data_IF_825524044382
#
_entry.id   IF_825524044382
#
_cell.length_a   1.000
_cell.length_b   1.000
_cell.length_c   1.000
_cell.angle_alpha   90.00
_cell.angle_beta   90.00
_cell.angle_gamma   90.00
#
_symmetry.space_group_name_H-M   'P 1'
#
loop_
_entity.id
_entity.type
_entity.pdbx_description
1 polymer ?
#
# COMPACT_ATOMS: atom_id res chain seq x y z
N UNK A 1 44.21 -60.75 -33.38
CA UNK A 1 45.38 -60.23 -33.21
C UNK A 1 45.37 -58.72 -32.23
N UNK A 2 46.71 -58.54 -31.76
CA UNK A 2 46.94 -57.60 -31.19
C UNK A 2 45.94 -57.03 -29.79
N UNK A 3 46.74 -56.91 -28.50
CA UNK A 3 46.83 -56.59 -26.78
C UNK A 3 47.51 -55.17 -27.48
N UNK A 4 47.14 -54.12 -26.92
CA UNK A 4 47.81 -52.69 -26.58
C UNK A 4 47.25 -52.53 -25.67
N UNK A 5 47.52 -52.02 -24.30
CA UNK A 5 47.67 -51.19 -23.27
C UNK A 5 48.53 -50.05 -23.51
N UNK A 6 48.19 -49.07 -22.44
CA UNK A 6 48.70 -47.79 -22.27
C UNK A 6 47.65 -47.16 -21.44
N UNK A 7 47.81 -46.82 -20.51
CA UNK A 7 47.90 -45.20 -19.44
C UNK A 7 48.67 -44.47 -19.57
N UNK A 8 48.74 -43.48 -18.91
CA UNK A 8 48.44 -42.01 -19.25
C UNK A 8 48.95 -40.87 -19.84
N UNK A 9 48.45 -39.85 -20.21
CA UNK A 9 49.34 -38.81 -20.40
C UNK A 9 48.54 -37.68 -19.55
N UNK A 10 49.03 -37.19 -18.36
CA UNK A 10 48.71 -36.26 -17.33
C UNK A 10 49.27 -34.67 -17.97
N UNK A 11 48.73 -33.75 -18.69
CA UNK A 11 49.02 -32.92 -19.42
C UNK A 11 48.39 -31.64 -18.33
N UNK A 12 49.17 -30.50 -17.72
CA UNK A 12 48.85 -29.68 -17.14
C UNK A 12 48.14 -28.48 -18.34
N UNK A 13 47.28 -27.58 -17.67
CA UNK A 13 47.26 -26.05 -17.82
C UNK A 13 45.75 -25.83 -18.80
N UNK A 14 44.97 -25.47 -18.01
CA UNK A 14 43.87 -24.35 -18.25
C UNK A 14 42.48 -24.77 -17.62
N UNK A 15 42.87 -23.55 -16.21
CA UNK A 15 41.96 -23.62 -15.53
C UNK A 15 41.20 -22.68 -16.17
N UNK A 16 39.65 -22.80 -16.68
CA UNK A 16 38.68 -22.00 -17.38
C UNK A 16 37.78 -22.12 -16.12
N UNK A 17 37.88 -21.10 -14.83
CA UNK A 17 36.62 -21.15 -13.97
C UNK A 17 35.47 -20.64 -14.72
N UNK A 18 34.31 -22.20 -14.50
CA UNK A 18 33.62 -21.87 -14.38
C UNK A 18 32.77 -20.34 -14.04
N UNK A 19 32.20 -19.31 -14.50
CA UNK A 19 31.58 -18.24 -13.88
C UNK A 19 31.04 -18.72 -12.63
N UNK A 20 31.39 -17.82 -11.17
CA UNK A 20 30.87 -18.06 -10.25
C UNK A 20 29.53 -17.31 -10.44
N UNK A 21 28.10 -17.51 -10.48
CA UNK A 21 26.73 -17.27 -10.44
C UNK A 21 26.86 -17.00 -8.86
N UNK A 22 26.58 -15.27 -8.95
CA UNK A 22 27.22 -14.87 -7.87
C UNK A 22 25.81 -15.30 -6.42
N UNK A 23 25.86 -15.82 -5.85
CA UNK A 23 25.06 -16.39 -4.49
C UNK A 23 25.55 -15.63 -3.36
N UNK A 24 25.93 -14.63 -3.71
CA UNK A 24 26.55 -13.57 -2.84
C UNK A 24 25.27 -13.37 -1.65
N UNK A 25 24.57 -13.63 -1.55
CA UNK A 25 22.66 -12.86 -0.74
C UNK A 25 22.63 -14.00 0.34
N UNK A 26 22.77 -15.29 -0.26
CA UNK A 26 22.37 -16.61 0.17
C UNK A 26 23.39 -17.15 1.00
N UNK A 27 24.69 -16.97 0.93
CA UNK A 27 25.81 -17.53 2.12
C UNK A 27 25.80 -17.00 3.23
N UNK A 28 25.56 -15.73 2.82
CA UNK A 28 25.54 -14.32 4.17
C UNK A 28 24.30 -15.30 5.06
N UNK A 29 23.38 -14.97 4.38
CA UNK A 29 22.03 -15.74 5.19
C UNK A 29 22.43 -16.74 5.89
N UNK A 30 22.78 -17.74 5.41
CA UNK A 30 23.28 -19.27 5.87
C UNK A 30 24.61 -19.05 7.11
N UNK A 31 24.98 -18.28 6.77
CA UNK A 31 26.36 -18.19 7.87
C UNK A 31 25.43 -17.83 9.29
N UNK A 32 24.80 -16.40 8.68
CA UNK A 32 24.13 -15.42 10.28
C UNK A 32 23.32 -16.78 10.84
N UNK A 33 22.52 -17.56 10.28
CA UNK A 33 21.36 -18.52 10.93
C UNK A 33 22.06 -19.44 11.69
N UNK A 34 23.21 -19.85 11.17
CA UNK A 34 24.05 -20.70 11.51
C UNK A 34 24.66 -19.85 12.91
N UNK A 35 24.86 -18.86 12.75
CA UNK A 35 25.47 -18.56 14.32
C UNK A 35 24.47 -18.18 15.16
N UNK A 36 23.52 -17.94 14.94
CA UNK A 36 22.30 -17.60 15.73
C UNK A 36 21.87 -18.70 16.55
N UNK A 37 21.84 -20.37 15.57
CA UNK A 37 21.71 -21.19 15.76
C UNK A 37 22.78 -21.58 17.26
N UNK A 38 24.06 -21.06 17.35
CA UNK A 38 25.00 -21.61 17.75
C UNK A 38 24.89 -20.87 19.63
N UNK A 39 24.91 -19.47 19.55
CA UNK A 39 24.28 -19.10 20.18
C UNK A 39 22.99 -19.20 21.09
N UNK A 40 21.88 -19.45 20.55
CA UNK A 40 20.66 -20.13 20.95
C UNK A 40 21.12 -21.68 22.03
N UNK A 41 22.24 -22.89 20.83
CA UNK A 41 22.41 -23.46 21.97
C UNK A 41 23.39 -23.16 23.09
N UNK A 42 24.23 -22.35 23.02
CA UNK A 42 25.17 -22.18 24.27
C UNK A 42 24.91 -21.44 25.53
N UNK A 43 23.35 -20.74 25.11
CA UNK A 43 22.66 -19.91 26.27
C UNK A 43 21.77 -20.65 26.94
N UNK A 44 22.02 -22.30 26.39
CA UNK A 44 20.77 -22.78 26.80
C UNK A 44 19.33 -22.27 27.25
N UNK A 45 18.95 -21.75 25.56
CA UNK A 45 17.43 -20.51 25.86
C UNK A 45 16.10 -21.22 25.97
N UNK A 46 15.61 -21.18 26.99
CA UNK A 46 13.96 -22.14 26.61
C UNK A 46 13.96 -21.67 25.54
N UNK A 47 13.15 -22.73 24.67
CA UNK A 47 12.56 -22.64 23.22
C UNK A 47 11.39 -22.53 23.35
N UNK A 48 10.45 -22.48 24.29
CA UNK A 48 9.05 -22.37 24.78
C UNK A 48 9.19 -20.59 24.93
N UNK A 49 10.08 -19.57 25.62
CA UNK A 49 10.13 -18.96 25.37
C UNK A 49 10.70 -18.16 24.91
N UNK A 50 11.46 -18.23 23.33
CA UNK A 50 11.47 -17.86 22.34
C UNK A 50 10.90 -17.68 21.06
N UNK A 51 9.97 -19.02 20.76
CA UNK A 51 8.68 -18.76 20.26
C UNK A 51 7.64 -18.08 20.99
N UNK A 52 7.39 -17.76 22.11
CA UNK A 52 6.49 -16.81 22.83
C UNK A 52 6.98 -15.61 22.59
N UNK A 53 8.62 -15.23 22.41
CA UNK A 53 8.92 -13.72 22.21
C UNK A 53 8.66 -13.44 20.51
N UNK A 54 9.22 -14.39 19.79
CA UNK A 54 8.62 -14.25 18.41
C UNK A 54 6.87 -14.30 18.21
N UNK A 55 6.26 -14.83 19.12
CA UNK A 55 4.65 -14.34 18.34
C UNK A 55 4.33 -13.14 19.23
N UNK A 56 5.18 -12.64 20.18
CA UNK A 56 4.61 -11.42 20.76
C UNK A 56 5.08 -10.25 19.72
N UNK A 57 6.22 -10.36 18.95
CA UNK A 57 7.09 -9.80 18.06
C UNK A 57 5.85 -9.78 17.01
N UNK A 58 5.58 -10.69 16.71
CA UNK A 58 4.96 -11.10 15.25
C UNK A 58 3.78 -10.64 15.39
N UNK A 59 2.44 -10.62 16.17
CA UNK A 59 1.53 -10.53 16.51
C UNK A 59 0.68 -9.34 16.19
N UNK A 60 1.01 -8.40 16.52
CA UNK A 60 0.88 -6.74 15.81
C UNK A 60 1.47 -6.69 14.34
N UNK A 61 2.07 -7.45 13.71
CA UNK A 61 1.99 -7.20 12.10
C UNK A 61 0.60 -8.21 11.45
N UNK A 62 0.29 -8.81 12.23
CA UNK A 62 -0.83 -10.03 11.46
C UNK A 62 -1.86 -9.06 11.64
N UNK A 63 -2.12 -8.36 12.65
CA UNK A 63 -3.65 -7.45 13.11
C UNK A 63 -3.75 -6.46 12.33
N UNK A 64 -4.08 -7.08 10.52
CA UNK A 64 -4.67 -5.65 9.93
C UNK A 64 -6.10 -5.17 10.55
N UNK A 65 -6.27 -4.25 11.25
CA UNK A 65 -7.20 -3.35 11.80
C UNK A 65 -7.60 -2.81 10.19
N UNK A 66 -8.99 -3.32 9.77
CA UNK A 66 -9.51 -3.43 9.00
C UNK A 66 -10.83 -2.38 9.84
N UNK A 67 -10.70 -0.97 9.30
CA UNK A 67 -11.81 0.21 9.13
C UNK A 67 -12.67 -0.60 8.57
N UNK A 68 -14.07 -0.89 9.56
CA UNK A 68 -15.40 -1.19 8.89
C UNK A 68 -16.25 -0.50 8.34
N UNK A 69 -16.16 0.89 8.79
CA UNK A 69 -16.89 2.13 8.23
C UNK A 69 -15.99 2.29 7.13
N UNK A 70 -14.97 1.35 6.27
CA UNK A 70 -14.13 2.33 5.24
C UNK A 70 -15.19 2.08 3.70
N UNK A 71 -15.72 1.47 3.88
CA UNK A 71 -16.95 1.09 2.69
C UNK A 71 -17.76 2.21 3.09
N UNK A 72 -18.67 2.54 3.77
CA UNK A 72 -19.37 3.56 3.98
C UNK A 72 -18.31 5.18 3.63
N UNK A 73 -17.21 5.23 3.53
CA UNK A 73 -16.60 6.49 3.80
C UNK A 73 -17.31 6.65 2.27
N UNK A 74 -16.55 5.47 1.37
CA UNK A 74 -17.30 5.90 -0.12
C UNK A 74 -18.83 6.14 -0.54
N UNK A 75 -19.77 5.54 -0.42
CA UNK A 75 -20.79 5.76 -0.51
C UNK A 75 -21.59 6.90 0.14
N UNK A 76 -20.45 7.76 1.05
CA UNK A 76 -21.32 9.37 1.80
C UNK A 76 -20.65 10.41 0.81
N UNK A 77 -19.31 9.86 -0.03
CA UNK A 77 -18.99 10.63 -0.93
C UNK A 77 -19.38 10.45 -2.43
N UNK A 78 -20.04 9.23 -2.82
CA UNK A 78 -20.74 9.07 -3.99
C UNK A 78 -22.41 10.05 -3.59
N UNK A 79 -22.51 9.97 -3.01
CA UNK A 79 -24.04 10.65 -1.99
C UNK A 79 -24.02 12.32 -1.85
N UNK A 80 -23.31 12.81 -1.22
CA UNK A 80 -22.68 13.96 -0.66
C UNK A 80 -21.86 14.80 -1.48
N UNK A 81 -20.90 14.40 -2.23
CA UNK A 81 -19.47 14.57 -2.45
C UNK A 81 -19.63 15.11 -4.64
N UNK A 82 -18.81 15.89 -5.07
CA UNK A 82 -18.50 15.85 -5.87
C UNK A 82 -19.13 15.24 -7.19
N UNK A 83 -19.81 15.90 -7.79
CA UNK A 83 -21.03 14.95 -9.48
C UNK A 83 -22.11 14.15 -8.70
N UNK A 84 -22.37 14.54 -7.40
CA UNK A 84 -23.51 13.51 -6.95
C UNK A 84 -24.79 14.38 -7.22
N UNK A 85 -25.91 13.52 -6.87
CA UNK A 85 -27.50 13.84 -7.09
C UNK A 85 -27.92 14.87 -6.07
N UNK A 86 -26.93 14.71 -5.35
CA UNK A 86 -27.54 16.27 -4.22
C UNK A 86 -26.70 17.38 -4.38
N UNK A 87 -25.55 17.36 -4.67
CA UNK A 87 -24.94 18.74 -5.54
C UNK A 87 -25.77 19.17 -6.24
N UNK A 88 -26.01 18.29 -7.44
CA UNK A 88 -26.87 19.03 -8.54
C UNK A 88 -28.67 19.50 -8.18
N UNK A 89 -28.82 18.69 -6.91
CA UNK A 89 -30.13 19.22 -6.18
C UNK A 89 -30.29 20.87 -5.69
N UNK A 90 -28.92 20.87 -5.34
CA UNK A 90 -28.93 22.51 -4.42
C UNK A 90 -28.44 22.62 -5.51
N UNK A 91 -28.12 23.18 -6.64
CA UNK A 91 -28.22 24.26 -7.63
C UNK A 91 -29.25 24.51 -8.47
N UNK A 92 -30.26 23.39 -8.37
CA UNK A 92 -31.41 23.69 -8.85
C UNK A 92 -32.06 24.38 -8.29
N UNK A 93 -32.25 24.13 -7.01
CA UNK A 93 -33.17 24.45 -5.80
C UNK A 93 -32.52 26.18 -5.48
N UNK A 94 -30.85 26.94 -5.57
CA UNK A 94 -30.59 27.98 -5.58
C UNK A 94 -31.63 28.45 -7.25
N UNK A 95 -30.87 28.00 -8.40
CA UNK A 95 -31.77 29.02 -8.95
C UNK A 95 -32.89 28.85 -9.05
N UNK A 96 -33.88 28.21 -8.91
CA UNK A 96 -35.68 28.79 -8.64
C UNK A 96 -35.60 29.70 -7.66
N UNK A 97 -34.75 29.53 -6.15
CA UNK A 97 -34.86 30.65 -5.47
C UNK A 97 -34.30 31.78 -5.81
N UNK A 98 -33.70 32.31 -6.43
CA UNK A 98 -32.67 33.39 -7.02
C UNK A 98 -33.69 34.10 -7.91
N UNK A 99 -34.29 32.90 -9.30
CA UNK A 99 -35.80 33.28 -9.94
C UNK A 99 -36.76 33.76 -9.61
N UNK A 100 -37.27 32.89 -8.12
CA UNK A 100 -38.33 33.48 -7.71
C UNK A 100 -38.24 35.09 -6.71
N UNK A 101 -36.64 34.95 -5.69
CA UNK A 101 -36.69 36.65 -5.36
C UNK A 101 -36.00 37.67 -6.17
N UNK A 102 -35.35 36.83 -7.81
CA UNK A 102 -35.48 38.25 -8.91
C UNK A 102 -36.78 38.48 -9.15
N UNK A 103 -37.71 38.58 -9.17
CA UNK A 103 -39.45 38.52 -9.55
C UNK A 103 -39.62 39.60 -8.65
N UNK A 104 -39.42 39.50 -7.27
CA UNK A 104 -39.90 40.67 -6.55
C UNK A 104 -38.84 41.64 -6.62
N UNK A 105 -37.20 41.60 -6.77
CA UNK A 105 -36.64 42.23 -5.95
C UNK A 105 -35.99 42.90 -7.09
N UNK A 106 -35.95 42.29 -8.74
CA UNK A 106 -35.32 42.83 -9.66
C UNK A 106 -33.97 43.03 -9.62
N UNK A 107 -33.20 42.19 -8.96
CA UNK A 107 -31.75 42.50 -8.61
C UNK A 107 -30.80 41.30 -9.25
N UNK A 108 -30.12 41.28 -10.07
CA UNK A 108 -29.63 40.34 -10.97
C UNK A 108 -28.46 39.76 -10.51
N UNK A 109 -28.21 40.62 -9.41
CA UNK A 109 -26.72 39.72 -8.30
C UNK A 109 -27.13 38.95 -7.87
N UNK A 110 -28.36 38.34 -7.38
CA UNK A 110 -28.98 37.31 -6.80
C UNK A 110 -28.57 35.92 -7.34
N UNK A 111 -28.42 35.94 -8.76
CA UNK A 111 -27.50 35.22 -9.49
C UNK A 111 -26.62 34.84 -9.59
N UNK A 112 -25.38 35.66 -9.23
CA UNK A 112 -24.68 36.07 -9.12
C UNK A 112 -23.92 35.54 -8.10
N UNK A 113 -24.51 36.42 -6.82
CA UNK A 113 -23.65 36.09 -5.64
C UNK A 113 -24.19 34.54 -4.66
N UNK A 114 -25.91 34.03 -5.58
CA UNK A 114 -26.29 33.11 -4.75
C UNK A 114 -25.35 31.96 -5.43
N UNK A 115 -25.78 31.58 -6.43
CA UNK A 115 -24.94 30.55 -7.76
C UNK A 115 -23.44 30.84 -7.51
N UNK A 116 -22.92 31.61 -7.38
CA UNK A 116 -21.27 31.64 -7.56
C UNK A 116 -21.00 31.03 -6.44
N UNK A 117 -21.01 31.68 -5.34
CA UNK A 117 -20.73 31.35 -3.82
C UNK A 117 -21.62 29.83 -3.73
N UNK A 118 -22.10 29.51 -3.49
CA UNK A 118 -23.07 27.95 -3.33
C UNK A 118 -21.97 26.95 -3.55
N UNK A 119 -21.51 27.44 -5.27
CA UNK A 119 -20.81 26.35 -5.68
C UNK A 119 -19.08 26.84 -5.54
N UNK A 120 -18.57 27.55 -4.96
CA UNK A 120 -17.67 27.95 -4.34
C UNK A 120 -17.54 26.69 -2.55
N UNK A 121 -18.66 27.19 -2.20
CA UNK A 121 -18.73 26.37 -0.81
C UNK A 121 -18.95 25.01 -1.09
N UNK A 122 -19.68 24.16 -1.74
CA UNK A 122 -19.94 22.90 -2.08
C UNK A 122 -18.31 22.10 -2.89
N UNK A 123 -17.68 22.90 -3.35
CA UNK A 123 -16.54 22.85 -3.92
C UNK A 123 -15.86 22.67 -2.50
N UNK A 124 -15.37 23.57 -1.51
CA UNK A 124 -14.36 23.76 -0.71
C UNK A 124 -14.84 22.46 0.38
N UNK A 125 -16.27 22.51 0.53
CA UNK A 125 -16.85 21.57 1.72
C UNK A 125 -16.68 20.11 1.33
N UNK A 126 -16.64 19.88 0.15
CA UNK A 126 -16.61 18.30 -0.34
C UNK A 126 -15.01 17.89 -0.80
N UNK A 127 -13.84 19.41 -1.34
CA UNK A 127 -12.74 19.13 -1.28
C UNK A 127 -12.33 18.80 0.82
N UNK A 128 -12.97 19.31 1.34
CA UNK A 128 -12.24 18.85 2.64
C UNK A 128 -12.76 17.42 3.22
N UNK A 129 -13.91 17.35 2.98
CA UNK A 129 -14.89 16.03 3.66
C UNK A 129 -13.71 14.52 2.90
N UNK A 130 -13.06 14.74 1.79
CA UNK A 130 -12.62 14.04 1.32
C UNK A 130 -12.38 13.24 -0.31
#
# INVERSE_FOLDING_TARGET
>A
MKVVLTQPALAEGAAEACPEVRTGASSLFIGMLRGAFSLIYRHRINLLLLCLAVVFIALPHLGHAEDLLSGQKQDAKDTFGHGSTVEWGLYIAEVLISAAAYMKTRNPMLFVGGLAFLIVITRSFFALAG
#
